data_IF_897396314134
#
_entry.id   IF_897396314134
#
_cell.length_a   1.000
_cell.length_b   1.000
_cell.length_c   1.000
_cell.angle_alpha   90.00
_cell.angle_beta   90.00
_cell.angle_gamma   90.00
#
_symmetry.space_group_name_H-M   'P 1'
#
loop_
_entity.id
_entity.type
_entity.pdbx_description
1 polymer ?
#
# COMPACT_ATOMS: atom_id res chain seq x y z
N UNK A 1 7.30 17.38 2.02
CA UNK A 1 7.06 16.50 1.09
C UNK A 1 5.76 15.83 1.26
N UNK A 2 5.02 16.20 0.66
CA UNK A 2 2.96 15.27 0.64
C UNK A 2 3.24 14.35 0.74
N UNK A 3 2.68 13.51 1.94
CA UNK A 3 2.49 12.02 1.87
C UNK A 3 1.34 11.71 2.05
N UNK A 4 0.54 10.77 2.14
CA UNK A 4 -0.83 10.44 2.12
C UNK A 4 -1.62 10.15 3.54
N UNK A 5 -2.04 10.78 3.98
CA UNK A 5 -2.80 10.38 5.67
C UNK A 5 -4.41 9.62 4.94
N UNK A 6 -4.74 9.15 4.25
CA UNK A 6 -5.41 8.24 3.99
C UNK A 6 -5.28 7.23 3.14
N UNK A 7 -5.25 5.58 3.65
CA UNK A 7 -5.29 4.74 2.91
C UNK A 7 -6.57 3.75 2.79
N UNK A 8 -6.82 3.91 0.94
CA UNK A 8 -7.88 3.15 0.42
C UNK A 8 -7.50 1.72 0.15
N UNK A 9 -8.48 0.77 0.23
CA UNK A 9 -7.94 -0.64 -0.31
C UNK A 9 -9.05 -1.07 -1.20
N UNK A 10 -8.44 -1.41 -2.70
CA UNK A 10 -8.90 -2.03 -3.65
C UNK A 10 -9.44 -3.22 -3.28
N UNK A 11 -10.51 -4.10 -4.18
CA UNK A 11 -11.31 -5.19 -3.85
C UNK A 11 -10.22 -6.33 -4.07
N UNK A 12 -9.16 -6.10 -4.80
CA UNK A 12 -8.20 -7.07 -5.36
C UNK A 12 -7.42 -7.13 -3.27
N UNK A 13 -7.02 -6.19 -3.45
CA UNK A 13 -6.21 -6.33 -2.37
C UNK A 13 -7.14 -6.82 -0.84
N UNK A 14 -8.15 -6.26 -0.78
CA UNK A 14 -8.67 -6.82 0.70
C UNK A 14 -8.92 -7.97 0.11
N UNK A 15 -9.20 -8.66 -0.94
CA UNK A 15 -9.68 -10.24 -0.94
C UNK A 15 -8.24 -11.29 -0.72
N UNK A 16 -7.16 -10.11 -1.08
CA UNK A 16 -5.44 -11.19 -0.54
C UNK A 16 -5.09 -10.51 0.55
N UNK A 17 -5.34 -9.92 1.27
CA UNK A 17 -5.39 -9.68 2.61
C UNK A 17 -5.60 -11.17 3.84
N UNK A 18 -7.10 -11.58 3.49
CA UNK A 18 -7.62 -12.80 4.34
C UNK A 18 -6.43 -13.95 4.24
N UNK A 19 -6.18 -14.31 3.27
CA UNK A 19 -5.50 -15.55 3.12
C UNK A 19 -3.87 -15.65 3.67
N UNK A 20 -3.78 -14.19 3.98
CA UNK A 20 -2.28 -13.93 4.40
C UNK A 20 -2.30 -13.30 5.68
N UNK A 21 -3.48 -13.59 6.27
CA UNK A 21 -3.51 -12.92 7.76
C UNK A 21 -3.04 -11.61 7.96
N UNK A 22 -3.29 -10.51 7.06
CA UNK A 22 -2.71 -9.54 7.05
C UNK A 22 -4.06 -8.40 7.25
N UNK A 23 -3.67 -7.49 8.50
CA UNK A 23 -4.89 -6.52 9.00
C UNK A 23 -4.69 -5.23 8.44
N UNK A 24 -6.09 -4.25 7.71
CA UNK A 24 -5.87 -2.83 7.69
C UNK A 24 -5.11 -2.22 8.03
N UNK A 25 -5.03 -2.48 9.06
CA UNK A 25 -3.74 -1.72 10.20
C UNK A 25 -2.39 -1.95 9.77
N UNK A 26 -2.03 -3.30 9.31
CA UNK A 26 -0.70 -3.08 9.16
C UNK A 26 -0.48 -2.62 7.78
N UNK A 27 -1.69 -2.84 6.71
CA UNK A 27 -0.99 -1.91 5.79
C UNK A 27 -1.19 -0.43 5.47
N UNK A 28 -2.05 0.00 6.62
CA UNK A 28 -2.22 1.96 6.95
C UNK A 28 -0.53 1.92 7.11
N UNK A 29 -0.78 1.18 8.21
CA UNK A 29 0.98 1.77 8.86
C UNK A 29 2.17 1.86 8.45
N UNK A 30 2.23 0.61 7.32
CA UNK A 30 3.29 0.02 6.06
C UNK A 30 3.31 1.57 4.60
N UNK A 31 1.67 2.01 5.09
CA UNK A 31 1.89 3.03 3.89
C UNK A 31 1.94 4.11 4.38
N UNK A 32 1.81 4.34 5.24
CA UNK A 32 2.04 5.94 6.42
C UNK A 32 3.05 5.90 6.51
N UNK A 33 3.80 5.33 7.04
CA UNK A 33 5.05 5.13 8.01
C UNK A 33 6.44 5.33 6.85
N UNK A 34 6.22 4.13 5.75
CA UNK A 34 7.20 3.98 4.65
C UNK A 34 7.00 4.73 3.71
N UNK A 35 6.37 5.50 3.47
CA UNK A 35 5.70 6.35 2.40
C UNK A 35 7.26 7.06 1.98
N UNK A 36 8.12 7.45 2.93
CA UNK A 36 9.30 8.39 2.35
C UNK A 36 9.90 7.50 2.04
N UNK A 37 10.24 5.90 2.08
CA UNK A 37 11.54 4.92 1.43
C UNK A 37 10.19 3.96 0.47
N UNK A 38 9.41 4.67 -0.19
CA UNK A 38 8.52 3.99 -1.20
C UNK A 38 9.46 3.50 -2.23
N UNK A 39 9.55 2.63 -3.10
CA UNK A 39 10.24 2.26 -4.90
C UNK A 39 9.69 2.02 -6.10
N UNK A 40 9.58 2.98 -6.98
CA UNK A 40 8.46 2.40 -8.24
C UNK A 40 8.91 0.95 -8.17
N UNK A 41 7.13 0.94 -9.19
CA UNK A 41 7.01 -0.72 -8.92
C UNK A 41 6.78 -0.90 -10.50
N UNK A 42 7.29 -1.45 -11.08
CA UNK A 42 6.97 -2.00 -12.68
C UNK A 42 5.84 -2.38 -12.74
N UNK A 43 4.46 -2.97 -12.34
CA UNK A 43 3.48 -3.37 -12.38
C UNK A 43 2.36 -2.63 -12.02
N UNK A 44 0.98 -3.34 -12.02
CA UNK A 44 0.09 -2.31 -11.94
C UNK A 44 -0.14 -1.34 -10.67
N UNK A 45 0.55 -1.20 -9.97
CA UNK A 45 0.52 0.37 -9.36
C UNK A 45 1.85 0.72 -9.58
N UNK A 46 2.17 2.22 -9.06
CA UNK A 46 3.10 2.55 -9.55
C UNK A 46 3.94 2.66 -8.09
N UNK A 47 3.52 2.59 -7.03
CA UNK A 47 4.43 2.26 -5.53
C UNK A 47 4.31 0.93 -4.78
N UNK A 48 5.80 0.93 -4.60
CA UNK A 48 5.99 -0.51 -3.49
C UNK A 48 6.87 0.15 -2.38
N UNK A 49 5.85 -0.30 -1.12
CA UNK A 49 6.62 -0.29 0.41
C UNK A 49 6.63 -1.30 1.24
N UNK A 50 7.85 -1.41 1.51
CA UNK A 50 8.02 -2.62 2.67
C UNK A 50 8.27 -2.39 3.83
N UNK A 51 7.43 -3.24 5.03
CA UNK A 51 7.64 -3.41 6.42
C UNK A 51 7.26 -5.00 6.61
N UNK A 52 8.71 -5.04 7.41
CA UNK A 52 8.94 -6.24 7.82
C UNK A 52 8.67 -7.45 6.62
N UNK A 53 8.35 -8.37 6.85
CA UNK A 53 7.56 -9.16 5.69
C UNK A 53 6.85 -8.90 4.94
N UNK A 54 5.78 -7.76 5.02
CA UNK A 54 4.73 -6.81 4.26
C UNK A 54 5.19 -6.26 3.07
N UNK A 55 4.72 -6.44 1.68
CA UNK A 55 5.14 -5.65 0.94
C UNK A 55 3.17 -5.15 0.21
N UNK A 56 3.53 -3.99 0.31
CA UNK A 56 2.48 -3.38 -0.10
C UNK A 56 2.65 -2.47 -1.68
N UNK A 57 2.25 -3.20 -2.72
CA UNK A 57 1.88 -2.15 -4.05
C UNK A 57 0.09 -1.01 -3.95
N UNK A 58 0.82 0.23 -4.51
CA UNK A 58 -0.16 1.33 -3.82
C UNK A 58 -0.19 2.28 -5.01
N UNK A 59 -0.74 3.21 -5.62
CA UNK A 59 -0.71 4.17 -6.08
C UNK A 59 -0.90 5.53 -5.26
N UNK A 60 -0.36 6.09 -5.75
CA UNK A 60 -0.62 7.86 -4.73
C UNK A 60 0.49 9.35 -5.98
N UNK A 61 -0.16 10.29 -6.25
CA UNK A 61 -1.57 10.78 -5.65
C UNK A 61 -2.79 9.89 -6.24
N UNK A 62 -4.02 9.62 -5.00
CA UNK A 62 -5.40 9.18 -6.18
C UNK A 62 -5.80 10.04 -7.06
N UNK A 63 -6.46 10.01 -8.07
CA UNK A 63 -6.55 11.35 -9.13
C UNK A 63 -5.92 12.66 -8.84
N UNK A 64 -7.07 13.62 -8.43
CA UNK A 64 -5.98 14.67 -7.68
C UNK A 64 -6.13 15.11 -6.08
N UNK A 65 -6.38 13.94 -5.29
CA UNK A 65 -6.43 13.72 -3.77
C UNK A 65 -4.53 12.80 -3.48
N UNK A 66 -4.15 13.75 -3.14
CA UNK A 66 -2.80 14.20 -2.60
C UNK A 66 -2.62 13.36 -0.94
N UNK A 67 -3.93 13.56 -0.74
CA UNK A 67 -3.86 12.87 0.71
C UNK A 67 -4.49 11.33 0.51
N UNK A 68 -4.74 10.77 -0.28
CA UNK A 68 -5.40 9.75 -0.44
C UNK A 68 -4.25 8.75 -1.60
N UNK A 69 -4.08 7.42 -0.65
CA UNK A 69 -2.95 6.42 -1.26
C UNK A 69 -4.04 5.11 -1.59
N UNK A 70 -4.07 4.49 -2.99
CA UNK A 70 -5.16 2.99 -3.30
C UNK A 70 -4.14 1.94 -3.21
N UNK A 71 -4.31 1.61 -2.60
CA UNK A 71 -3.36 -0.13 -2.53
C UNK A 71 -4.38 -1.04 -2.95
N UNK A 72 -3.32 -1.52 -4.13
CA UNK A 72 -3.46 -2.40 -4.95
C UNK A 72 -3.71 -3.52 -4.91
N UNK A 73 -2.63 -3.92 -4.02
CA UNK A 73 -1.87 -5.52 -3.88
C UNK A 73 -1.30 -5.53 -2.66
N UNK A 74 -1.32 -6.65 -1.64
CA UNK A 74 -0.47 -6.71 -1.26
C UNK A 74 0.23 -8.60 -1.32
N UNK A 75 1.57 -8.56 -0.53
CA UNK A 75 1.95 -10.08 -0.57
C UNK A 75 3.01 -9.98 0.86
N UNK A 76 2.86 -11.03 1.18
CA UNK A 76 4.14 -11.18 2.55
C UNK A 76 4.68 -12.45 2.18
N UNK A 77 5.90 -12.18 2.45
CA UNK A 77 7.59 -13.12 1.75
C UNK A 77 6.85 -13.86 3.39
N UNK A 78 7.59 -15.60 3.08
CA UNK A 78 7.58 -16.65 3.82
C UNK A 78 9.06 -16.76 4.28
#
# INVERSE_FOLDING_TARGET
MNAPSLVLLSQHATERMVPLGVTVEQVTVAVLEHHSRRRRNPREADWLVSSGSLRVAYNWPVGDDQAAALVVTVFRER
#
